data_IF_660090632450
#
_entry.id   IF_660090632450
#
_cell.length_a   1.000
_cell.length_b   1.000
_cell.length_c   1.000
_cell.angle_alpha   90.00
_cell.angle_beta   90.00
_cell.angle_gamma   90.00
#
_symmetry.space_group_name_H-M   'P 1'
#
loop_
_entity.id
_entity.type
_entity.pdbx_description
1 polymer ?
#
# COMPACT_ATOMS: atom_id res chain seq x y z
N UNK A 1 23.57 5.63 13.89
CA UNK A 1 23.09 4.51 13.17
C UNK A 1 23.07 5.29 11.68
N UNK A 2 23.79 4.51 10.96
CA UNK A 2 24.28 4.37 9.32
C UNK A 2 23.21 3.80 8.73
N UNK A 3 22.01 4.40 8.51
CA UNK A 3 20.58 4.52 7.48
C UNK A 3 20.98 4.52 6.47
N UNK A 4 21.53 3.28 5.85
CA UNK A 4 21.65 3.53 4.31
C UNK A 4 20.51 3.45 3.50
N UNK A 5 19.97 4.18 3.15
CA UNK A 5 19.04 4.67 1.78
C UNK A 5 19.08 3.17 1.36
N UNK A 6 18.16 2.21 1.27
CA UNK A 6 18.29 1.06 0.46
C UNK A 6 18.72 -0.01 1.24
N UNK A 7 18.37 0.05 2.40
CA UNK A 7 18.81 -1.37 3.32
C UNK A 7 17.87 -1.54 4.13
N UNK A 8 16.28 -0.75 3.91
CA UNK A 8 15.09 -1.03 3.87
C UNK A 8 13.80 -1.69 3.14
N UNK A 9 13.95 -2.43 3.09
CA UNK A 9 12.60 -2.79 2.23
C UNK A 9 11.28 -2.10 2.10
N UNK A 10 11.19 -1.01 2.79
CA UNK A 10 10.28 -0.29 2.97
C UNK A 10 10.32 0.92 2.62
N UNK A 11 11.05 1.28 1.78
CA UNK A 11 11.26 2.46 0.90
C UNK A 11 10.35 2.62 -0.34
N UNK A 12 10.13 1.18 -0.60
CA UNK A 12 8.90 1.58 -1.76
C UNK A 12 7.61 2.23 -1.11
N UNK A 13 7.07 1.66 -0.10
CA UNK A 13 5.77 1.94 0.86
C UNK A 13 6.10 3.42 1.58
N UNK A 14 7.08 3.90 1.81
CA UNK A 14 7.21 5.26 2.02
C UNK A 14 7.14 6.05 0.70
N UNK A 15 7.78 5.89 -0.22
CA UNK A 15 7.24 6.34 -1.84
C UNK A 15 6.09 6.71 -2.39
N UNK A 16 5.05 5.67 -2.27
CA UNK A 16 3.90 5.86 -1.94
C UNK A 16 2.94 6.39 -1.99
N UNK A 17 3.06 5.55 -0.64
CA UNK A 17 2.00 6.37 0.44
C UNK A 17 1.89 7.38 1.15
N UNK A 18 3.45 7.75 1.26
CA UNK A 18 3.54 9.21 1.89
C UNK A 18 3.45 10.43 1.01
N UNK A 19 3.55 9.91 -0.78
CA UNK A 19 3.49 10.95 -1.69
C UNK A 19 2.09 11.14 -1.68
N UNK A 20 1.25 10.71 -1.65
CA UNK A 20 -0.08 10.68 -1.42
C UNK A 20 -0.81 11.60 -0.67
N UNK A 21 -0.02 11.54 0.74
CA UNK A 21 -0.57 12.59 1.92
C UNK A 21 0.20 13.92 1.74
N UNK A 22 1.33 13.81 0.85
CA UNK A 22 2.46 15.14 0.92
C UNK A 22 1.52 16.05 -0.46
N UNK A 23 1.02 15.18 -1.38
CA UNK A 23 0.51 16.15 -3.01
C UNK A 23 -1.34 16.61 -1.98
N UNK A 24 -1.74 15.71 -1.59
CA UNK A 24 -3.20 15.80 -1.27
C UNK A 24 -3.44 15.65 -0.08
N UNK A 25 -2.99 15.59 0.82
CA UNK A 25 -3.16 16.03 2.60
C UNK A 25 -3.37 17.18 2.47
N UNK A 26 -4.48 17.56 3.82
CA UNK A 26 -4.72 18.66 4.19
C UNK A 26 -3.46 19.57 5.03
N UNK A 27 -3.33 20.80 4.88
CA UNK A 27 -2.66 21.39 5.54
C UNK A 27 -1.59 20.87 7.03
N UNK A 28 -2.73 20.60 8.04
CA UNK A 28 -2.98 20.25 9.19
C UNK A 28 -2.32 18.69 8.58
N UNK A 29 -2.58 17.59 8.24
CA UNK A 29 -2.23 16.56 8.42
C UNK A 29 -0.63 16.29 8.04
N UNK A 30 -0.52 17.01 7.13
CA UNK A 30 1.27 17.68 6.88
C UNK A 30 1.81 17.59 7.62
N UNK A 31 1.48 18.81 8.59
CA UNK A 31 2.47 19.14 9.72
C UNK A 31 2.29 18.17 10.59
N UNK A 32 1.27 17.51 10.57
CA UNK A 32 1.21 16.53 11.88
C UNK A 32 1.98 15.39 11.68
N UNK A 33 1.79 14.87 10.68
CA UNK A 33 2.33 13.34 9.82
C UNK A 33 3.37 13.36 9.11
N UNK A 34 3.72 14.53 8.52
CA UNK A 34 5.57 14.06 7.14
C UNK A 34 6.71 14.51 8.42
N UNK A 35 6.33 15.33 9.25
CA UNK A 35 7.70 14.94 10.35
C UNK A 35 7.99 13.85 10.94
N UNK A 36 6.83 13.24 11.53
CA UNK A 36 7.25 12.16 12.15
C UNK A 36 7.75 11.09 11.40
N UNK A 37 6.92 10.72 9.95
CA UNK A 37 7.62 9.87 8.87
C UNK A 37 8.37 10.26 8.32
N UNK A 38 9.10 11.25 8.04
CA UNK A 38 10.44 11.43 7.83
C UNK A 38 12.00 11.26 8.48
N UNK A 39 11.26 11.04 10.06
CA UNK A 39 12.23 11.00 11.25
C UNK A 39 12.22 9.34 11.06
N UNK A 40 11.17 8.78 10.72
CA UNK A 40 11.25 7.29 11.47
C UNK A 40 10.27 7.28 13.03
N UNK A 41 9.77 8.00 13.50
CA UNK A 41 8.86 7.76 14.53
C UNK A 41 7.76 7.36 14.42
N UNK A 42 6.77 7.65 12.92
CA UNK A 42 5.80 7.02 12.69
C UNK A 42 5.93 6.26 11.18
N UNK A 43 5.53 5.18 11.13
CA UNK A 43 5.47 4.57 10.11
C UNK A 43 4.07 3.99 9.47
N UNK A 44 4.19 5.18 8.35
CA UNK A 44 3.44 4.47 6.91
C UNK A 44 3.45 3.61 5.62
N UNK A 45 3.52 2.36 6.38
CA UNK A 45 4.08 0.93 5.48
C UNK A 45 2.65 0.35 4.60
N UNK A 46 1.79 0.33 5.38
CA UNK A 46 0.11 0.11 5.11
C UNK A 46 -0.18 0.63 4.16
N UNK A 47 -0.94 -0.36 2.77
CA UNK A 47 -1.56 0.49 1.38
C UNK A 47 -2.83 -0.73 1.50
N UNK A 48 -4.21 0.07 2.03
CA UNK A 48 -5.20 -0.80 2.36
C UNK A 48 -6.17 -0.71 1.00
N UNK A 49 -5.79 -1.44 -0.27
CA UNK A 49 -6.30 -1.28 -1.80
C UNK A 49 -6.92 -2.41 -2.16
N UNK A 50 -6.03 -3.54 -2.31
CA UNK A 50 -6.56 -5.28 -3.25
C UNK A 50 -7.53 -5.49 -2.24
N UNK A 51 -8.76 -5.98 -2.61
CA UNK A 51 -9.61 -7.26 -1.62
C UNK A 51 -9.65 -8.22 -2.16
N UNK A 52 -10.24 -9.19 -1.43
CA UNK A 52 -10.50 -10.56 -2.26
C UNK A 52 -10.67 -11.34 -3.10
N UNK A 53 -12.05 -9.93 -3.76
CA UNK A 53 -12.52 -9.92 -5.11
C UNK A 53 -12.53 -8.72 -5.88
N UNK A 54 -11.26 -8.10 -5.49
CA UNK A 54 -10.98 -7.03 -6.28
C UNK A 54 -8.99 -6.94 -6.23
N UNK A 55 -8.28 -7.16 -7.28
CA UNK A 55 -7.01 -6.89 -7.85
C UNK A 55 -7.30 -5.67 -8.94
N UNK A 56 -6.65 -6.33 -10.13
CA UNK A 56 -6.42 -5.47 -10.83
C UNK A 56 -7.66 -4.39 -11.55
N UNK A 57 -9.21 -4.94 -10.84
CA UNK A 57 -9.98 -3.91 -10.97
C UNK A 57 -10.45 -3.25 -9.93
N UNK A 58 -9.24 -2.10 -9.75
CA UNK A 58 -9.33 -1.03 -8.31
C UNK A 58 -10.86 -0.70 -7.96
N UNK A 59 -11.24 -0.81 -9.24
CA UNK A 59 -12.42 0.13 -9.00
C UNK A 59 -13.71 -0.85 -8.83
N UNK A 60 -13.51 -1.74 -8.53
CA UNK A 60 -14.52 -2.81 -8.02
C UNK A 60 -14.59 -2.88 -6.53
N UNK A 61 -14.03 -2.35 -5.64
CA UNK A 61 -13.57 -2.61 -4.80
C UNK A 61 -15.40 -2.76 -3.84
N UNK A 62 -14.93 -3.10 -2.52
CA UNK A 62 -16.13 -3.21 -1.77
C UNK A 62 -15.82 -2.88 -0.28
N UNK A 63 -15.09 -2.74 0.06
CA UNK A 63 -14.87 -1.89 1.32
C UNK A 63 -15.87 -0.25 1.19
N UNK A 64 -16.39 0.01 2.05
CA UNK A 64 -17.57 1.29 2.53
C UNK A 64 -16.74 2.09 3.31
N UNK A 65 -16.82 3.16 3.16
CA UNK A 65 -17.11 4.56 4.16
C UNK A 65 -18.19 5.09 4.01
N UNK A 66 -19.17 5.03 5.40
CA UNK A 66 -20.33 5.99 5.35
C UNK A 66 -20.01 6.61 5.96
N UNK A 67 -20.58 7.98 5.62
CA UNK A 67 -20.65 9.52 6.58
C UNK A 67 -21.71 9.22 7.40
N UNK A 68 -20.94 9.10 8.99
CA UNK A 68 -22.31 9.30 10.48
C UNK A 68 -21.72 10.48 11.09
N UNK A 69 -22.30 12.10 10.51
CA UNK A 69 -22.22 13.06 11.27
C UNK A 69 -20.64 13.63 10.37
N UNK A 70 -19.51 13.69 12.12
CA UNK A 70 -18.24 13.98 11.96
C UNK A 70 -17.68 13.10 11.93
N UNK A 71 -17.68 11.85 11.97
CA UNK A 71 -16.78 11.03 11.36
C UNK A 71 -17.78 9.91 9.98
N UNK A 72 -16.67 9.01 10.25
CA UNK A 72 -16.85 8.05 9.06
C UNK A 72 -17.04 6.32 9.50
N UNK A 73 -18.21 5.38 8.61
CA UNK A 73 -17.57 3.94 9.44
C UNK A 73 -17.22 3.29 7.91
N UNK A 74 -16.66 2.39 8.63
CA UNK A 74 -15.62 1.74 7.58
C UNK A 74 -16.33 0.14 7.88
N UNK A 75 -16.67 -0.37 6.90
CA UNK A 75 -16.83 -1.89 6.71
C UNK A 75 -15.91 -2.65 5.62
N UNK A 76 -15.79 -3.61 5.64
CA UNK A 76 -14.50 -4.64 4.55
C UNK A 76 -13.66 -5.19 4.60
N UNK A 77 -13.30 -5.57 3.97
CA UNK A 77 -12.02 -6.39 3.98
C UNK A 77 -10.88 -5.42 3.20
N UNK A 78 -9.57 -6.03 3.10
CA UNK A 78 -8.40 -5.53 2.32
C UNK A 78 -7.44 -6.93 2.62
N UNK A 79 -6.77 -7.09 1.52
CA UNK A 79 -5.48 -8.55 1.20
C UNK A 79 -4.25 -8.49 0.87
N UNK A 80 -3.02 -8.74 0.77
CA UNK A 80 -2.06 -8.81 0.88
C UNK A 80 -1.29 -7.74 0.80
N UNK A 81 -2.05 -6.75 2.31
CA UNK A 81 -1.91 -5.57 2.73
C UNK A 81 -0.34 -5.83 3.56
N UNK A 82 1.20 -5.28 2.85
CA UNK A 82 2.06 -5.70 3.51
C UNK A 82 2.36 -4.88 4.56
N UNK A 83 3.01 -5.25 5.54
CA UNK A 83 3.71 -4.85 6.99
C UNK A 83 2.65 -3.91 8.12
N UNK A 84 1.06 -4.17 7.33
CA UNK A 84 0.07 -3.68 8.27
C UNK A 84 0.31 -3.75 10.03
N UNK A 85 0.42 -5.36 10.35
CA UNK A 85 1.20 -5.09 12.40
C UNK A 85 2.18 -4.55 12.47
N UNK A 86 3.43 -3.92 12.06
CA UNK A 86 4.27 -3.08 11.86
C UNK A 86 4.07 -1.75 11.38
N UNK A 87 2.99 -1.24 11.01
CA UNK A 87 2.56 0.37 10.47
C UNK A 87 1.98 0.73 11.87
N UNK A 88 2.32 2.21 11.93
CA UNK A 88 1.38 2.90 12.64
C UNK A 88 -0.01 3.39 11.86
N UNK A 89 0.13 3.90 10.70
CA UNK A 89 -0.66 4.58 9.67
C UNK A 89 -1.09 3.78 8.82
N UNK A 90 -2.16 3.61 7.90
CA UNK A 90 -2.77 2.57 6.42
C UNK A 90 -3.33 3.99 6.05
N UNK A 91 -2.94 3.80 4.81
CA UNK A 91 -3.45 4.45 3.52
C UNK A 91 -4.26 4.02 3.10
N UNK A 92 -5.43 3.90 3.51
CA UNK A 92 -7.13 3.23 3.16
C UNK A 92 -7.91 3.99 1.68
N UNK A 93 -8.04 2.95 0.99
CA UNK A 93 -8.92 3.37 -0.32
C UNK A 93 -10.15 3.03 0.00
N UNK A 94 -11.53 3.15 -0.03
CA UNK A 94 -12.55 2.86 0.56
C UNK A 94 -13.52 3.63 -0.50
N UNK A 95 -14.94 2.70 -0.69
CA UNK A 95 -16.31 3.97 -1.53
C UNK A 95 -17.18 4.17 -0.75
N UNK A 96 -17.07 5.84 -0.63
CA UNK A 96 -17.86 6.63 -0.46
C UNK A 96 -19.29 6.47 -0.54
N UNK A 97 -19.51 6.47 -1.77
CA UNK A 97 -20.28 6.64 -2.67
C UNK A 97 -20.85 5.22 -3.77
N UNK A 98 -22.15 4.80 -3.48
CA UNK A 98 -22.20 3.39 -3.91
C UNK A 98 -21.83 3.52 -5.98
N UNK A 99 -21.51 2.14 -6.57
CA UNK A 99 -20.71 2.04 -7.21
C UNK A 99 -22.22 2.02 -8.77
N UNK A 100 -23.51 2.43 -8.38
CA UNK A 100 -24.71 2.39 -8.72
C UNK A 100 -25.06 4.05 -9.05
N UNK A 101 -24.36 4.72 -7.94
CA UNK A 101 -25.32 6.19 -8.11
C UNK A 101 -23.90 7.28 -8.72
N UNK A 102 -22.97 6.53 -9.14
CA UNK A 102 -22.05 7.24 -9.81
C UNK A 102 -21.74 7.17 -11.80
N UNK A 103 -21.37 8.15 -12.03
CA UNK A 103 -21.39 8.05 -13.40
C UNK A 103 -20.16 7.29 -14.08
N UNK A 104 -19.25 7.40 -13.40
CA UNK A 104 -17.94 6.64 -13.97
C UNK A 104 -17.36 5.61 -12.62
N UNK A 105 -16.64 4.35 -13.03
CA UNK A 105 -16.20 3.41 -12.03
C UNK A 105 -15.22 4.27 -11.12
N UNK A 106 -14.62 4.90 -11.66
CA UNK A 106 -13.18 5.40 -10.65
C UNK A 106 -14.13 6.69 -9.93
N UNK A 107 -15.06 7.24 -10.03
CA UNK A 107 -15.71 8.17 -8.93
C UNK A 107 -16.06 7.36 -7.90
N UNK A 108 -16.75 7.93 -6.58
CA UNK A 108 -17.20 7.49 -5.26
C UNK A 108 -16.13 6.37 -4.52
N UNK A 109 -15.27 6.56 -5.07
CA UNK A 109 -13.68 6.14 -3.93
C UNK A 109 -13.24 6.81 -3.54
N UNK A 110 -13.14 7.20 -2.02
CA UNK A 110 -12.18 8.10 -1.34
C UNK A 110 -10.65 7.66 -0.68
N UNK A 111 -9.89 8.61 -0.19
CA UNK A 111 -8.26 8.07 0.49
C UNK A 111 -8.52 8.51 1.76
N UNK A 112 -8.56 7.96 2.93
CA UNK A 112 -8.17 7.49 4.16
C UNK A 112 -6.95 7.37 4.88
N UNK A 113 -6.26 8.64 5.66
CA UNK A 113 -5.21 8.07 6.76
C UNK A 113 -5.52 7.48 7.78
N UNK A 114 -5.71 6.11 8.31
CA UNK A 114 -6.24 5.31 9.31
C UNK A 114 -5.15 5.06 10.17
N UNK A 115 -5.05 6.08 11.07
CA UNK A 115 -4.17 5.87 12.46
C UNK A 115 -4.72 4.21 13.02
N UNK A 116 -3.75 3.12 12.65
CA UNK A 116 -3.94 1.84 12.91
C UNK A 116 -3.67 1.25 14.72
N UNK A 117 -2.90 2.53 15.39
CA UNK A 117 -2.96 2.36 17.04
C UNK A 117 -4.11 2.36 17.44
N UNK A 118 -4.67 3.28 17.06
CA UNK A 118 -6.33 3.83 17.59
C UNK A 118 -7.11 2.86 17.66
N UNK A 119 -7.44 2.46 16.34
CA UNK A 119 -7.70 1.56 15.55
C UNK A 119 -7.97 0.05 15.88
N UNK A 120 -6.75 -0.92 16.30
CA UNK A 120 -6.65 -1.89 16.76
C UNK A 120 -7.24 -2.37 18.04
N UNK A 121 -8.32 -2.93 17.83
CA UNK A 121 -9.68 -3.57 18.84
C UNK A 121 -10.85 -2.89 18.80
N UNK A 122 -10.79 -1.66 18.53
CA UNK A 122 -12.03 -0.71 18.17
C UNK A 122 -12.41 -1.07 16.38
N UNK A 123 -12.51 -2.15 16.22
CA UNK A 123 -13.20 -2.52 14.59
C UNK A 123 -12.21 -2.61 13.62
N UNK A 124 -11.02 -2.78 13.73
CA UNK A 124 -9.99 -2.95 12.48
C UNK A 124 -9.06 -4.34 13.52
N UNK A 125 -9.05 -5.92 13.02
CA UNK A 125 -8.55 -7.04 13.11
C UNK A 125 -8.11 -6.78 11.67
N UNK A 126 -6.66 -7.48 12.19
CA UNK A 126 -5.26 -7.64 11.48
C UNK A 126 -4.93 -9.36 11.45
N UNK A 127 -5.15 -10.07 10.36
CA UNK A 127 -4.27 -11.63 10.51
C UNK A 127 -2.87 -11.88 9.57
N UNK A 128 -2.23 -12.58 9.82
CA UNK A 128 -0.74 -12.33 8.64
C UNK A 128 -1.52 -13.45 7.93
N UNK A 129 -1.04 -13.79 6.75
CA UNK A 129 -1.02 -14.93 5.94
C UNK A 129 0.63 -15.09 6.04
N UNK A 130 0.62 -16.50 6.12
CA UNK A 130 2.14 -16.96 5.74
C UNK A 130 2.49 -17.45 4.37
N UNK A 131 3.62 -16.70 3.49
CA UNK A 131 3.60 -16.60 2.28
C UNK A 131 4.90 -16.95 2.36
N UNK A 132 5.33 -17.83 1.16
CA UNK A 132 6.94 -18.39 0.97
C UNK A 132 7.89 -17.05 1.58
N UNK A 133 7.78 -15.89 0.58
CA UNK A 133 8.43 -14.58 1.44
C UNK A 133 8.05 -14.15 2.18
N UNK A 134 8.34 -14.05 3.60
CA UNK A 134 8.03 -13.41 4.46
C UNK A 134 7.84 -11.68 4.84
N UNK A 135 7.21 -11.27 3.78
CA UNK A 135 6.97 -9.84 3.96
C UNK A 135 6.33 -9.38 5.03
N UNK A 136 5.71 -9.24 6.22
CA UNK A 136 4.40 -9.14 6.96
C UNK A 136 3.24 -9.07 6.05
N UNK A 137 2.70 -9.94 5.23
CA UNK A 137 1.53 -9.87 4.26
C UNK A 137 0.71 -10.21 5.16
N UNK A 138 -0.62 -9.42 4.98
CA UNK A 138 -1.68 -9.45 6.07
C UNK A 138 -3.47 -9.49 5.14
N UNK A 139 -4.40 -9.84 6.17
CA UNK A 139 -5.59 -9.97 5.45
C UNK A 139 -5.88 -8.56 6.61
N UNK A 140 -6.72 -7.50 6.38
CA UNK A 140 -7.13 -6.52 7.21
C UNK A 140 -8.99 -6.45 7.47
N UNK A 141 -9.47 -6.55 8.03
CA UNK A 141 -10.81 -6.38 8.56
C UNK A 141 -11.17 -5.48 9.20
N UNK A 142 -12.10 -4.66 8.81
CA UNK A 142 -13.16 -3.39 9.54
C UNK A 142 -14.53 -3.86 9.29
N UNK A 143 -14.67 -3.58 10.63
CA UNK A 143 -15.98 -4.09 11.52
C UNK A 143 -16.20 -2.69 12.10
N UNK A 144 -17.31 -2.11 11.32
CA UNK A 144 -18.03 -0.71 11.70
C UNK A 144 -16.63 -0.11 12.70
N UNK A 145 -15.57 0.06 11.88
CA UNK A 145 -14.40 0.89 12.15
C UNK A 145 -14.76 2.56 12.10
N UNK A 146 -14.81 3.49 13.36
CA UNK A 146 -15.43 4.92 13.53
C UNK A 146 -14.29 5.83 13.46
N UNK A 147 -13.91 6.28 12.08
CA UNK A 147 -12.63 7.66 11.94
C UNK A 147 -13.56 8.64 11.78
N UNK A 148 -12.75 9.92 12.29
CA UNK A 148 -12.64 11.27 12.25
C UNK A 148 -13.00 11.37 10.74
N UNK A 149 -13.50 12.35 9.83
CA UNK A 149 -14.08 12.85 8.94
C UNK A 149 -12.46 13.40 8.47
N UNK A 150 -11.61 14.18 9.61
CA UNK A 150 -10.72 14.94 9.20
C UNK A 150 -9.53 14.06 8.52
N UNK A 151 -9.54 12.28 8.88
CA UNK A 151 -8.53 11.75 8.20
C UNK A 151 -8.84 11.62 6.80
N UNK A 152 -9.25 12.03 6.24
CA UNK A 152 -10.19 12.03 4.82
C UNK A 152 -9.05 12.70 4.17
N UNK A 153 -8.15 12.11 3.49
CA UNK A 153 -7.06 12.88 2.31
C UNK A 153 -7.81 13.43 0.94
N UNK A 154 -7.45 14.99 1.24
CA UNK A 154 -8.48 15.69 -0.18
C UNK A 154 -9.49 15.25 0.24
N UNK A 155 -10.40 15.22 -1.14
CA UNK A 155 -11.53 15.64 -1.55
C UNK A 155 -12.09 14.05 -1.42
N UNK A 156 -13.60 14.36 -1.20
CA UNK A 156 -14.44 13.00 -0.81
C UNK A 156 -14.73 12.71 -2.46
N UNK A 157 -14.61 10.96 -2.64
CA UNK A 157 -14.84 10.81 -4.12
C UNK A 157 -14.02 10.77 -4.93
N UNK A 158 -12.71 11.72 -5.04
CA UNK A 158 -11.52 11.91 -5.52
C UNK A 158 -10.23 10.60 -5.71
N UNK A 159 -10.64 9.90 -4.10
CA UNK A 159 -9.28 8.68 -3.64
C UNK A 159 -8.73 8.42 -5.08
N UNK A 160 -9.38 7.60 -5.99
CA UNK A 160 -8.74 6.86 -7.01
C UNK A 160 -8.14 7.81 -8.34
N UNK A 161 -7.84 8.94 -8.12
CA UNK A 161 -7.04 9.99 -8.78
C UNK A 161 -5.53 10.34 -8.11
N UNK A 162 -6.34 10.62 -6.43
CA UNK A 162 -4.92 10.56 -5.48
C UNK A 162 -3.81 9.20 -5.62
N UNK A 163 -4.51 8.04 -5.27
CA UNK A 163 -3.39 7.07 -4.95
C UNK A 163 -2.69 6.85 -6.86
N UNK A 164 -3.43 7.10 -8.06
CA UNK A 164 -2.83 6.71 -9.30
C UNK A 164 -1.56 7.64 -9.16
N UNK A 165 -1.58 8.68 -8.44
CA UNK A 165 -0.28 9.83 -8.58
C UNK A 165 0.68 9.05 -7.64
N UNK A 166 0.69 8.90 -6.63
CA UNK A 166 1.43 7.39 -6.00
C UNK A 166 1.71 6.24 -6.77
N UNK A 167 0.72 5.51 -7.12
CA UNK A 167 1.21 4.02 -7.93
C UNK A 167 2.20 4.42 -9.59
N UNK A 168 2.23 5.49 -10.37
CA UNK A 168 2.86 6.16 -11.20
C UNK A 168 4.59 5.41 -10.29
N UNK A 169 4.76 6.45 -9.46
CA UNK A 169 6.43 6.35 -8.92
C UNK A 169 6.50 4.74 -8.22
N UNK A 170 5.71 3.93 -8.03
CA UNK A 170 5.41 2.89 -8.15
C UNK A 170 5.89 2.17 -8.94
N UNK A 171 5.57 2.30 -10.07
CA UNK A 171 5.64 1.29 -11.18
C UNK A 171 7.06 1.72 -12.19
N UNK A 172 7.27 2.73 -12.19
CA UNK A 172 8.95 3.50 -12.17
C UNK A 172 9.42 2.67 -11.16
N UNK A 173 9.71 2.40 -9.59
CA UNK A 173 10.66 1.85 -9.17
C UNK A 173 10.43 0.06 -9.72
N UNK A 174 9.33 -0.35 -9.40
CA UNK A 174 9.20 -1.95 -9.55
C UNK A 174 10.03 -2.03 -11.21
N UNK A 175 10.09 -1.40 -11.72
CA UNK A 175 10.53 -1.54 -13.59
C UNK A 175 11.86 -1.49 -13.44
N UNK A 176 12.71 -0.53 -12.37
CA UNK A 176 14.02 -0.31 -12.59
C UNK A 176 14.53 -1.30 -11.35
N UNK A 177 13.96 -2.29 -10.40
CA UNK A 177 14.21 -3.46 -9.67
C UNK A 177 14.13 -4.76 -11.08
N UNK A 178 13.17 -4.62 -11.71
CA UNK A 178 13.16 -5.65 -12.58
C UNK A 178 14.13 -5.76 -13.45
N UNK A 179 14.83 -4.60 -14.30
CA UNK A 179 15.73 -4.34 -15.04
C UNK A 179 17.24 -4.88 -14.07
N UNK A 180 17.17 -4.33 -12.80
CA UNK A 180 18.48 -4.86 -11.88
C UNK A 180 18.28 -6.43 -11.52
N UNK A 181 17.11 -6.69 -11.25
CA UNK A 181 17.31 -8.29 -10.87
C UNK A 181 17.27 -8.99 -12.90
N UNK A 182 17.20 -8.81 -13.68
CA UNK A 182 17.41 -9.42 -14.81
C UNK A 182 19.06 -8.84 -15.24
N UNK A 183 19.61 -8.31 -15.15
CA UNK A 183 21.05 -7.97 -15.56
C UNK A 183 21.52 -9.14 -14.21
N UNK A 184 21.20 -9.46 -13.05
CA UNK A 184 21.92 -10.09 -12.03
C UNK A 184 21.81 -11.47 -12.13
N UNK A 185 20.84 -12.01 -12.70
CA UNK A 185 19.87 -13.62 -13.33
C UNK A 185 20.99 -13.90 -14.51
N UNK A 186 20.61 -13.08 -15.81
CA UNK A 186 21.67 -13.21 -16.74
C UNK A 186 23.28 -13.35 -16.52
N UNK A 187 23.80 -12.62 -15.71
CA UNK A 187 25.31 -12.81 -15.47
C UNK A 187 25.54 -14.10 -14.33
N UNK A 188 24.45 -14.47 -13.63
CA UNK A 188 24.47 -15.98 -12.81
C UNK A 188 24.61 -16.45 -13.63
N UNK A 189 23.49 -16.97 -14.40
CA UNK A 189 23.32 -18.28 -15.75
C UNK A 189 24.12 -17.92 -16.64
N UNK A 190 24.90 -17.06 -16.89
CA UNK A 190 25.84 -17.09 -18.01
C UNK A 190 27.19 -18.07 -17.14
N UNK A 191 27.42 -17.54 -16.05
CA UNK A 191 28.56 -17.89 -15.43
C UNK A 191 28.49 -19.57 -15.06
N UNK A 192 26.89 -19.54 -14.90
CA UNK A 192 26.94 -21.42 -13.96
C UNK A 192 26.78 -21.94 -15.33
N UNK A 193 26.42 -21.74 -16.65
CA UNK A 193 26.65 -22.23 -17.68
C UNK A 193 28.10 -22.51 -18.45
N UNK A 194 29.03 -21.79 -18.00
CA UNK A 194 30.35 -21.50 -18.46
C UNK A 194 31.11 -22.49 -17.04
N UNK A 195 30.59 -22.48 -15.99
CA UNK A 195 31.01 -23.75 -14.90
C UNK A 195 31.05 -24.86 -14.99
N UNK A 196 29.55 -25.05 -15.62
CA UNK A 196 28.92 -26.70 -14.95
C UNK A 196 29.00 -27.33 -16.74
N UNK A 197 30.00 -28.28 -15.64
CA UNK A 197 30.42 -29.69 -17.10
C UNK A 197 29.63 -30.62 -16.81
N UNK A 198 28.99 -30.83 -18.39
CA UNK A 198 28.27 -32.33 -18.22
C UNK A 198 29.22 -32.97 -19.70
N UNK A 199 29.10 -34.46 -19.30
CA UNK A 199 29.90 -34.66 -20.43
C UNK A 199 31.07 -34.19 -21.12
N UNK A 200 31.83 -33.36 -20.16
CA UNK A 200 33.22 -33.30 -20.86
C UNK A 200 33.50 -32.21 -21.17
N UNK A 201 32.16 -31.17 -21.26
CA UNK A 201 31.68 -29.89 -21.86
C UNK A 201 30.71 -29.09 -20.73
N UNK A 202 31.93 -27.84 -21.26
CA UNK A 202 30.67 -26.57 -20.50
C UNK A 202 29.05 -27.03 -21.03
N UNK A 203 28.12 -26.77 -20.20
CA UNK A 203 26.78 -26.60 -20.70
C UNK A 203 26.19 -25.46 -21.63
N UNK A 204 26.69 -24.61 -21.58
CA UNK A 204 27.06 -23.18 -22.22
C UNK A 204 27.40 -23.51 -23.75
N UNK A 205 27.86 -24.48 -23.75
CA UNK A 205 28.13 -24.57 -25.56
C UNK A 205 27.42 -25.37 -26.34
#
# INVERSE_FOLDING_TARGET
RCRLVGSEMCIRDRMYTMGTVLRHGSPEQKQEYLPKIADGSLRLQAFGVTEPTSGTDTTSLRTVAVRDGDDFLINGQKIWTSRAEHSDLMLLLARTTPLNEVKKKTEGLSVFLLDMRKAKGNGLTIRPIRTMMNHSTTEVFFDNLRIPASNLVGEENKGFRYILSGMNAERILIAAECIGDAKWFTRKSTNYANDRNIFGRAIGQ
#
